data_IF_699189171680
#
_entry.id   IF_699189171680
#
_cell.length_a   1.000
_cell.length_b   1.000
_cell.length_c   1.000
_cell.angle_alpha   90.00
_cell.angle_beta   90.00
_cell.angle_gamma   90.00
#
_symmetry.space_group_name_H-M   'P 1'
#
loop_
_entity.id
_entity.type
_entity.pdbx_description
1 polymer ?
#
# COMPACT_ATOMS: atom_id res chain seq x y z
N UNK A 1 -6.77 17.94 9.34
CA UNK A 1 -5.34 18.53 9.13
C UNK A 1 -5.50 18.87 7.85
N UNK A 2 -4.90 19.78 7.49
CA UNK A 2 -4.45 20.37 6.14
C UNK A 2 -3.17 19.32 5.20
N UNK A 3 -3.67 18.00 5.02
CA UNK A 3 -3.27 16.90 4.51
C UNK A 3 -2.26 16.70 5.07
N UNK A 4 -1.50 17.04 6.52
CA UNK A 4 -0.68 16.09 7.59
C UNK A 4 -1.11 15.38 8.29
N UNK A 5 -0.48 14.13 8.86
CA UNK A 5 -1.15 13.03 9.73
C UNK A 5 -0.71 13.93 11.17
N UNK A 6 -1.56 12.79 12.03
CA UNK A 6 -0.68 13.09 13.47
C UNK A 6 1.02 13.77 13.77
N UNK A 7 1.25 12.89 13.19
CA UNK A 7 2.91 12.65 12.85
C UNK A 7 3.50 13.56 12.05
N UNK A 8 3.00 14.91 11.45
CA UNK A 8 3.82 15.97 10.89
C UNK A 8 3.78 15.19 9.50
N UNK A 9 3.48 13.81 9.15
CA UNK A 9 3.95 13.18 7.68
C UNK A 9 2.61 14.18 6.95
N UNK A 10 3.37 14.13 5.47
CA UNK A 10 3.03 15.22 4.43
C UNK A 10 2.18 13.94 3.41
N UNK A 11 1.18 14.09 2.57
CA UNK A 11 1.21 13.17 1.40
C UNK A 11 1.51 12.03 1.58
N UNK A 12 1.03 11.26 2.42
CA UNK A 12 0.25 9.86 2.73
C UNK A 12 -0.11 9.10 2.04
N UNK A 13 -1.16 9.77 1.65
CA UNK A 13 -2.83 9.61 0.54
C UNK A 13 -2.14 10.46 -0.91
N UNK A 14 -2.24 9.82 -1.64
CA UNK A 14 -2.15 10.33 -3.05
C UNK A 14 -0.42 10.48 -3.56
N UNK A 15 -0.37 11.88 -4.71
CA UNK A 15 1.31 11.74 -5.25
C UNK A 15 1.74 10.22 -5.93
N UNK A 16 2.05 9.22 -5.13
CA UNK A 16 2.80 7.84 -5.32
C UNK A 16 2.51 7.04 -4.86
N UNK A 17 2.04 5.67 -5.13
CA UNK A 17 1.87 4.37 -4.31
C UNK A 17 3.45 4.26 -3.44
N UNK A 18 3.58 4.30 -2.33
CA UNK A 18 4.89 3.83 -1.06
C UNK A 18 4.72 2.50 -1.48
N UNK A 19 6.28 2.06 -1.79
CA UNK A 19 6.79 0.88 -1.58
C UNK A 19 7.24 0.60 -0.26
N UNK A 20 6.51 -0.83 0.18
CA UNK A 20 6.96 -1.42 1.67
C UNK A 20 7.98 -2.66 1.80
N UNK A 21 8.29 -2.66 3.08
CA UNK A 21 9.44 -3.97 2.80
C UNK A 21 8.17 -5.15 3.28
N UNK A 22 7.03 -5.26 3.49
CA UNK A 22 6.32 -5.60 4.15
C UNK A 22 5.77 -6.41 2.74
N UNK A 23 5.87 -8.05 2.71
CA UNK A 23 5.34 -9.29 1.68
C UNK A 23 3.43 -9.18 2.31
N UNK A 24 3.33 -8.89 1.06
CA UNK A 24 1.83 -9.27 1.02
C UNK A 24 1.27 -10.79 1.70
N UNK A 25 0.44 -10.49 2.75
CA UNK A 25 -0.03 -11.30 3.24
C UNK A 25 -1.32 -11.23 4.02
N UNK A 26 -1.94 -12.46 4.57
CA UNK A 26 -3.31 -11.96 5.41
C UNK A 26 -3.11 -11.57 6.63
N UNK A 27 -3.62 -10.49 7.34
CA UNK A 27 -3.65 -10.20 8.42
C UNK A 27 -4.60 -11.17 9.50
N UNK A 28 -3.98 -11.34 10.97
CA UNK A 28 -4.98 -11.87 11.57
C UNK A 28 -6.26 -12.32 11.74
N UNK A 29 -7.12 -13.38 11.45
CA UNK A 29 -8.66 -13.66 11.06
C UNK A 29 -9.09 -13.21 9.52
N UNK A 30 -7.99 -13.24 8.57
CA UNK A 30 -8.56 -12.48 7.35
C UNK A 30 -9.72 -14.04 7.09
N UNK A 31 -10.69 -14.02 6.06
CA UNK A 31 -10.93 -14.54 5.59
C UNK A 31 -11.90 -13.88 4.15
N UNK A 32 -11.71 -14.99 3.37
CA UNK A 32 -11.23 -14.42 1.75
C UNK A 32 -13.17 -13.58 1.72
N UNK A 33 -12.98 -13.01 0.71
CA UNK A 33 -14.35 -12.56 0.20
C UNK A 33 -15.38 -12.96 -0.95
N UNK A 34 -16.43 -13.37 -1.40
CA UNK A 34 -16.76 -14.03 -2.22
C UNK A 34 -15.67 -13.95 -3.57
N UNK A 35 -14.94 -12.39 -3.61
CA UNK A 35 -13.78 -12.72 -4.98
C UNK A 35 -12.64 -13.27 -4.26
N UNK A 36 -12.77 -14.61 -4.08
CA UNK A 36 -11.18 -15.30 -3.60
C UNK A 36 -9.88 -14.91 -4.39
N UNK A 37 -10.26 -14.93 -5.63
CA UNK A 37 -8.81 -14.57 -6.39
C UNK A 37 -7.76 -13.15 -6.29
N UNK A 38 -9.05 -12.39 -5.51
CA UNK A 38 -8.14 -10.84 -5.38
C UNK A 38 -7.13 -10.37 -4.63
N UNK A 39 -6.84 -11.60 -3.54
CA UNK A 39 -5.86 -10.99 -2.47
C UNK A 39 -5.00 -12.74 -2.55
N UNK A 40 -5.66 -13.58 -2.16
CA UNK A 40 -4.99 -14.92 -1.31
C UNK A 40 -4.31 -15.67 -2.55
N UNK A 41 -4.08 -15.31 -4.04
CA UNK A 41 -3.57 -16.12 -4.80
C UNK A 41 -1.91 -15.46 -4.49
N UNK A 42 -1.93 -13.93 -4.51
CA UNK A 42 -0.63 -12.71 -4.08
C UNK A 42 0.20 -13.12 -2.91
N UNK A 43 -0.35 -14.07 -2.19
CA UNK A 43 0.55 -14.07 -0.64
C UNK A 43 1.50 -14.25 -0.76
N UNK A 44 3.14 -13.76 0.15
CA UNK A 44 4.18 -14.38 -0.24
C UNK A 44 4.96 -13.71 -1.30
N UNK A 45 4.39 -13.53 -2.23
CA UNK A 45 5.09 -13.25 -3.48
C UNK A 45 5.50 -11.84 -3.71
N UNK A 46 4.11 -11.28 -3.30
CA UNK A 46 4.14 -9.78 -3.64
C UNK A 46 4.52 -8.38 -2.13
N UNK A 47 5.05 -7.71 -3.09
CA UNK A 47 5.05 -6.47 -1.69
C UNK A 47 3.91 -5.50 -1.33
N UNK A 48 4.12 -4.87 -0.60
CA UNK A 48 2.91 -4.00 -0.54
C UNK A 48 2.79 -2.93 -0.62
N UNK A 49 2.04 -1.97 -1.21
CA UNK A 49 2.11 -0.89 -1.40
C UNK A 49 1.18 0.25 -1.23
N UNK A 50 1.08 1.32 -0.59
CA UNK A 50 0.30 2.50 0.69
C UNK A 50 0.12 3.68 -0.40
N UNK A 51 -0.95 4.62 0.39
CA UNK A 51 -1.18 6.11 0.15
C UNK A 51 -1.66 6.35 -1.63
N UNK A 52 -1.71 5.69 -2.18
CA UNK A 52 -2.21 5.89 -3.75
C UNK A 52 -1.49 6.93 -4.74
N UNK A 53 -1.94 6.92 -5.01
CA UNK A 53 -1.34 7.82 -6.69
C UNK A 53 -2.36 8.72 -6.75
N UNK A 54 -1.47 9.74 -7.70
CA UNK A 54 -2.32 10.79 -7.98
C UNK A 54 -3.54 10.30 -9.38
N UNK A 55 -3.32 9.17 -9.88
CA UNK A 55 -4.34 8.39 -10.85
C UNK A 55 -5.16 7.42 -9.72
N UNK A 56 -4.96 7.64 -8.65
CA UNK A 56 -5.98 6.74 -8.03
C UNK A 56 -7.16 7.54 -7.55
N UNK A 57 -8.31 7.22 -7.65
CA UNK A 57 -9.96 7.92 -7.71
C UNK A 57 -10.26 8.61 -5.92
N UNK A 58 -10.32 9.26 -5.88
CA UNK A 58 -10.40 9.53 -4.37
C UNK A 58 -11.48 9.25 -3.28
N UNK A 59 -12.28 8.69 -4.13
CA UNK A 59 -13.72 8.07 -3.49
C UNK A 59 -13.00 6.25 -2.83
N UNK A 60 -12.07 5.62 -3.65
CA UNK A 60 -11.36 4.35 -3.42
C UNK A 60 -10.46 4.70 -2.34
N UNK A 61 -10.05 5.61 -1.99
CA UNK A 61 -8.70 5.82 -1.58
C UNK A 61 -9.33 5.55 0.08
N UNK A 62 -8.29 4.65 0.78
CA UNK A 62 -8.55 4.74 2.36
C UNK A 62 -6.59 4.40 3.07
N UNK A 63 -7.11 5.10 4.42
CA UNK A 63 -5.70 4.30 4.50
C UNK A 63 -5.15 3.04 4.95
N UNK A 64 -6.13 2.13 5.10
CA UNK A 64 -6.04 1.19 4.89
C UNK A 64 -6.29 -0.08 3.58
N UNK A 65 -5.91 0.48 2.60
CA UNK A 65 -5.71 0.23 1.22
C UNK A 65 -4.21 -0.51 1.19
N UNK A 66 -4.42 -1.94 0.93
CA UNK A 66 -2.69 -2.37 0.63
C UNK A 66 -3.05 -2.84 -0.67
N UNK A 67 -2.16 -2.07 -1.73
CA UNK A 67 -1.83 -2.12 -3.18
C UNK A 67 -0.62 -3.50 -2.88
N UNK A 68 -0.62 -3.99 -4.13
CA UNK A 68 0.55 -5.52 -4.10
C UNK A 68 0.92 -5.87 -5.37
N UNK A 69 2.36 -5.41 -6.06
CA UNK A 69 2.69 -6.05 -7.10
C UNK A 69 3.88 -7.09 -6.90
N UNK A 70 4.62 -7.90 -7.96
CA UNK A 70 6.07 -8.15 -7.52
C UNK A 70 7.31 -7.65 -7.09
N UNK A 71 8.36 -7.48 -6.58
CA UNK A 71 8.63 -6.49 -6.29
C UNK A 71 9.80 -5.74 -7.52
N UNK A 72 9.90 -6.71 -9.01
CA UNK A 72 10.37 -6.31 -9.75
C UNK A 72 9.57 -5.23 -10.59
N UNK A 73 8.34 -4.74 -10.10
CA UNK A 73 7.58 -4.05 -11.26
C UNK A 73 8.02 -2.91 -11.09
N UNK A 74 8.27 -1.93 -12.02
CA UNK A 74 8.35 -0.49 -12.71
C UNK A 74 7.16 0.37 -13.04
N UNK A 75 6.51 -0.54 -14.12
CA UNK A 75 5.27 0.57 -14.91
C UNK A 75 4.08 0.99 -13.93
N UNK A 76 4.22 1.24 -13.02
CA UNK A 76 3.43 1.60 -11.83
C UNK A 76 3.73 2.94 -11.25
N UNK A 77 3.01 3.85 -10.80
CA UNK A 77 2.58 5.00 -10.64
C UNK A 77 3.37 4.81 -8.37
N UNK A 78 4.67 4.26 -8.90
CA UNK A 78 4.91 3.85 -7.26
C UNK A 78 6.70 4.76 -7.01
N UNK A 79 6.33 5.18 -5.60
CA UNK A 79 8.11 5.87 -5.56
C UNK A 79 8.54 5.17 -3.97
N UNK A 80 8.68 5.68 -2.86
CA UNK A 80 9.94 5.24 -1.82
C UNK A 80 9.11 6.64 -0.86
N UNK A 81 9.25 5.99 0.41
CA UNK A 81 9.25 6.80 1.58
C UNK A 81 10.41 6.60 2.62
N UNK A 82 11.00 7.08 3.14
CA UNK A 82 12.40 6.33 3.88
C UNK A 82 11.42 6.70 5.43
N UNK A 83 12.28 5.32 6.11
CA UNK A 83 12.08 5.43 7.50
C UNK A 83 13.32 4.74 8.21
N UNK A 84 13.36 5.65 9.69
CA UNK A 84 14.75 4.99 10.02
C UNK A 84 14.22 3.36 10.54
N UNK A 85 15.38 2.73 10.71
CA UNK A 85 15.23 1.36 11.31
C UNK A 85 14.96 1.88 12.60
N UNK A 86 14.45 1.37 13.51
CA UNK A 86 14.61 0.95 15.26
C UNK A 86 16.34 0.37 15.29
N UNK A 87 16.69 1.10 15.96
CA UNK A 87 18.51 1.09 16.44
C UNK A 87 18.31 0.73 17.76
#
# INVERSE_FOLDING_TARGET
PAGASAHGCRQLIGNVWEWTDTTFGPYPGFEPDPYKEYSQPWFGTHKVLRGGSFATPARLIRNTWRNFYTPERCDIFAGLRTCALET
#
